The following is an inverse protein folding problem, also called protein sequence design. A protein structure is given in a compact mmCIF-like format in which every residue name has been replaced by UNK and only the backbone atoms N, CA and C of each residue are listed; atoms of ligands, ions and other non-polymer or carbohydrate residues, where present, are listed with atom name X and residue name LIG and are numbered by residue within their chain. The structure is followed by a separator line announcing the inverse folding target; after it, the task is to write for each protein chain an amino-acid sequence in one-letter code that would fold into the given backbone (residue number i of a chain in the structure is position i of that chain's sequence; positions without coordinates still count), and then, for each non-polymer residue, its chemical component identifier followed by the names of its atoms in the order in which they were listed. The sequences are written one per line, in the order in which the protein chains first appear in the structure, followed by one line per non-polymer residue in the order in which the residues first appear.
data_IF_344687639481
#
_entry.id   IF_344687639481
#
_cell.length_a   1.000
_cell.length_b   1.000
_cell.length_c   1.000
_cell.angle_alpha   90.00
_cell.angle_beta   90.00
_cell.angle_gamma   90.00
#
_symmetry.space_group_name_H-M   'P 1'
#
loop_
_entity.id
_entity.type
_entity.pdbx_description
1 polymer ?
#
# COMPACT_ATOMS: atom_id res chain seq x y z
N UNK A 1 -13.71 -6.35 -25.49
CA UNK A 1 -13.34 -7.18 -24.00
C UNK A 1 -12.08 -7.38 -23.94
N UNK A 2 -11.15 -6.76 -24.61
CA UNK A 2 -9.44 -6.92 -24.41
C UNK A 2 -9.27 -5.85 -23.54
N UNK A 3 -9.72 -4.97 -23.55
CA UNK A 3 -9.19 -3.81 -22.38
C UNK A 3 -9.83 -4.30 -20.97
N UNK A 4 -10.92 -4.69 -20.79
CA UNK A 4 -11.39 -5.12 -19.53
C UNK A 4 -11.11 -6.44 -18.52
N UNK A 5 -10.22 -7.43 -19.50
CA UNK A 5 -9.58 -8.05 -19.15
C UNK A 5 -7.96 -8.14 -18.67
N UNK A 6 -7.54 -7.00 -19.46
CA UNK A 6 -6.48 -6.38 -19.10
C UNK A 6 -6.44 -5.71 -17.69
N UNK A 7 -7.48 -4.19 -17.54
CA UNK A 7 -7.58 -4.23 -16.73
C UNK A 7 -7.79 -4.83 -14.80
N UNK A 8 -8.45 -6.38 -15.03
CA UNK A 8 -8.62 -7.04 -14.35
C UNK A 8 -7.30 -7.65 -13.81
N UNK A 9 -6.45 -8.34 -15.34
CA UNK A 9 -5.07 -8.59 -14.89
C UNK A 9 -4.41 -7.67 -14.15
N UNK A 10 -4.39 -6.15 -14.36
CA UNK A 10 -3.64 -5.28 -13.52
C UNK A 10 -4.15 -5.38 -12.08
N UNK A 11 -5.72 -5.61 -11.91
CA UNK A 11 -5.61 -5.32 -10.49
C UNK A 11 -5.55 -6.58 -9.63
N UNK A 12 -5.25 -8.05 -10.02
CA UNK A 12 -4.40 -8.59 -9.73
C UNK A 12 -3.27 -8.82 -9.47
N UNK A 13 -2.39 -8.53 -10.39
CA UNK A 13 -1.03 -7.94 -10.33
C UNK A 13 -0.91 -6.72 -8.90
N UNK A 14 -1.42 -5.86 -9.46
CA UNK A 14 -1.16 -5.21 -8.24
C UNK A 14 -1.56 -5.69 -6.58
N UNK A 15 -2.48 -6.90 -6.59
CA UNK A 15 -2.80 -7.24 -5.25
C UNK A 15 -1.70 -8.31 -4.79
N UNK A 16 -1.36 -8.75 -5.83
CA UNK A 16 0.48 -9.82 -5.60
C UNK A 16 1.37 -8.53 -5.54
N UNK A 17 1.80 -7.68 -6.38
CA UNK A 17 3.13 -6.92 -5.88
C UNK A 17 2.67 -6.16 -4.76
N UNK A 18 1.42 -5.67 -4.33
CA UNK A 18 1.52 -4.93 -2.69
C UNK A 18 2.02 -5.96 -1.63
N UNK A 19 1.19 -7.15 -2.02
CA UNK A 19 1.47 -8.14 -0.96
C UNK A 19 3.38 -8.66 -1.07
N UNK A 20 3.88 -8.90 -2.12
CA UNK A 20 5.04 -8.82 -2.17
C UNK A 20 6.13 -7.45 -1.85
N UNK A 21 5.63 -6.20 -1.44
CA UNK A 21 6.49 -5.47 -1.34
C UNK A 21 6.06 -4.99 0.41
N UNK A 22 4.88 -5.20 0.91
CA UNK A 22 4.69 -5.14 2.10
C UNK A 22 5.20 -3.57 2.15
N UNK A 23 5.22 -2.93 3.65
CA UNK A 23 5.45 -2.01 3.95
C UNK A 23 6.63 -1.14 2.90
N UNK A 24 7.47 -1.83 2.29
CA UNK A 24 8.17 -0.91 1.51
C UNK A 24 7.50 -0.81 0.22
N UNK A 25 6.36 -1.05 -0.26
CA UNK A 25 5.97 -0.52 -1.05
C UNK A 25 4.76 0.81 -1.04
N UNK A 26 4.61 0.82 0.89
CA UNK A 26 4.07 1.68 1.64
C UNK A 26 2.37 1.59 1.74
N UNK A 27 2.24 1.30 0.10
CA UNK A 27 0.33 0.94 -0.06
C UNK A 27 0.00 0.93 -1.28
N UNK A 28 -1.29 0.90 -1.25
CA UNK A 28 -1.87 0.60 -2.60
C UNK A 28 -3.96 1.58 -2.62
N UNK A 29 -4.08 2.68 -3.78
CA UNK A 29 -4.79 3.32 -3.70
C UNK A 29 -5.74 2.37 -4.86
N UNK A 30 -7.15 2.17 -4.22
CA UNK A 30 -8.14 1.32 -4.59
C UNK A 30 -9.33 2.12 -5.02
N UNK A 31 -9.34 2.92 -6.22
CA UNK A 31 -10.25 3.67 -6.29
C UNK A 31 -11.67 3.14 -7.00
N UNK A 32 -12.76 2.73 -6.12
CA UNK A 32 -13.70 2.07 -6.35
C UNK A 32 -14.95 2.50 -5.23
N UNK A 33 -16.09 2.11 -5.73
CA UNK A 33 -17.90 2.29 -4.84
C UNK A 33 -17.39 1.11 -4.24
N UNK A 34 -18.00 0.97 -3.18
CA UNK A 34 -18.54 -0.44 -2.48
C UNK A 34 -19.48 -1.43 -3.52
N UNK A 35 -18.75 -2.71 -3.51
CA UNK A 35 -19.29 -3.28 -4.35
C UNK A 35 -18.63 -4.85 -5.00
N UNK A 36 -19.47 -5.92 -5.44
CA UNK A 36 -18.86 -7.08 -5.55
C UNK A 36 -17.32 -7.42 -6.14
N UNK A 37 -16.72 -6.55 -7.30
CA UNK A 37 -15.78 -6.45 -7.85
C UNK A 37 -14.50 -5.78 -6.79
N UNK A 38 -15.11 -4.90 -5.85
CA UNK A 38 -14.05 -4.62 -4.66
C UNK A 38 -13.70 -5.63 -3.90
N UNK A 39 -15.34 -5.87 -3.16
CA UNK A 39 -14.99 -7.09 -2.60
C UNK A 39 -14.50 -8.59 -3.10
N UNK A 40 -14.33 -8.59 -3.98
CA UNK A 40 -13.74 -10.38 -4.33
C UNK A 40 -12.08 -9.90 -4.80
N UNK A 41 -11.51 -9.02 -5.23
CA UNK A 41 -10.25 -8.09 -5.03
C UNK A 41 -9.68 -8.22 -3.86
N UNK A 42 -10.76 -7.64 -2.59
CA UNK A 42 -10.10 -7.43 -1.26
C UNK A 42 -9.51 -9.01 -0.76
N UNK A 43 -10.88 -10.03 -0.99
CA UNK A 43 -11.00 -11.49 -0.90
C UNK A 43 -9.23 -12.09 -1.72
N UNK A 44 -9.55 -11.63 -2.38
CA UNK A 44 -7.88 -11.77 -3.26
C UNK A 44 -6.94 -11.58 -2.50
N UNK A 45 -6.62 -10.49 -2.34
CA UNK A 45 -5.27 -9.64 -1.40
C UNK A 45 -5.23 -10.88 -0.12
N UNK A 46 -6.41 -11.15 0.58
CA UNK A 46 -6.31 -11.64 2.18
C UNK A 46 -6.07 -13.02 1.62
N UNK A 47 -6.01 -13.56 0.57
CA UNK A 47 -5.67 -15.21 0.25
C UNK A 47 -4.23 -14.82 0.03
N UNK A 48 -3.63 -13.74 -0.44
CA UNK A 48 -1.78 -13.78 -0.40
C UNK A 48 -1.45 -13.10 0.96
N UNK A 49 -2.01 -12.76 2.09
CA UNK A 49 -1.62 -12.51 3.30
C UNK A 49 -1.24 -13.44 4.04
N UNK A 50 -0.06 -13.25 4.90
CA UNK A 50 0.26 -14.20 6.01
C UNK A 50 -1.00 -14.27 7.54
N UNK A 51 -1.06 -12.82 7.30
CA UNK A 51 -2.07 -12.15 8.41
C UNK A 51 -3.17 -11.60 7.62
N UNK A 52 -4.52 -11.64 8.07
CA UNK A 52 -5.67 -10.99 7.93
C UNK A 52 -5.22 -9.09 8.14
N UNK A 53 -6.09 -8.57 7.03
CA UNK A 53 -5.41 -7.19 7.15
C UNK A 53 -6.78 -6.80 7.64
N UNK A 54 -5.69 -5.48 8.48
CA UNK A 54 -7.00 -5.03 9.52
C UNK A 54 -7.62 -3.58 9.08
N UNK A 55 -8.74 -3.61 9.42
CA UNK A 55 -9.82 -2.54 9.02
C UNK A 55 -9.67 -0.82 10.29
N UNK A 56 -8.86 0.20 9.43
CA UNK A 56 -8.55 1.09 10.48
C UNK A 56 -9.17 2.43 9.91
N UNK A 57 -10.53 2.52 9.95
CA UNK A 57 -11.18 3.64 9.83
C UNK A 57 -10.13 5.40 10.09
N UNK A 58 -10.07 6.31 8.99
CA UNK A 58 -9.20 7.29 8.75
C UNK A 58 -9.67 8.31 10.00
N UNK A 59 -11.12 8.50 10.35
CA UNK A 59 -11.44 9.00 12.07
C UNK A 59 -11.45 8.38 13.01
N UNK A 60 -10.01 7.12 13.10
CA UNK A 60 -9.75 6.40 14.45
C UNK A 60 -9.21 7.96 15.50
N UNK A 61 -8.93 8.28 16.78
CA UNK A 61 -8.89 9.28 17.41
C UNK A 61 -7.32 9.13 17.36
N UNK A 62 -6.65 10.28 17.25
CA UNK A 62 -4.97 10.18 17.64
C UNK A 62 -4.54 8.85 19.03
N UNK A 63 -5.27 9.47 20.27
CA UNK A 63 -5.03 8.61 21.20
C UNK A 63 -5.03 7.32 21.20
N UNK A 64 -6.08 6.49 20.32
CA UNK A 64 -6.47 5.32 20.34
C UNK A 64 -5.26 4.91 18.80
N UNK A 65 -4.93 6.04 18.05
CA UNK A 65 -4.20 5.42 16.17
C UNK A 65 -2.73 5.03 17.22
N UNK A 66 -1.93 6.26 17.27
CA UNK A 66 -0.58 5.94 18.45
C UNK A 66 -0.78 5.27 19.55
N UNK A 67 -1.72 5.49 20.42
CA UNK A 67 -1.31 4.54 21.60
C UNK A 67 -1.57 6.54 22.10
N UNK A 68 -1.94 5.48 24.10
CA UNK A 68 -2.09 6.86 24.92
C UNK A 68 -1.66 6.92 26.30
N UNK A 69 -2.02 6.94 27.20
CA UNK A 69 -1.79 6.89 28.81
C UNK A 69 -3.05 5.63 29.17
N UNK A 70 -2.65 5.10 29.80
CA UNK A 70 -3.81 3.90 29.99
C UNK A 70 -3.64 4.56 31.35
N UNK A 71 -5.01 5.22 31.78
CA UNK A 71 -5.07 5.70 32.78
C UNK A 71 -5.31 4.23 34.29
N UNK A 72 -5.83 3.59 34.09
CA UNK A 72 -6.77 2.33 34.36
C UNK A 72 -5.06 1.84 34.89
N UNK A 73 -4.61 1.60 34.39
CA UNK A 73 -2.72 0.05 34.00
C UNK A 73 -1.71 1.42 35.15
N UNK A 74 -2.04 3.07 34.52
CA UNK A 74 -1.29 3.95 35.36
C UNK A 74 -1.08 3.91 36.90
N UNK A 75 -2.47 3.78 37.50
CA UNK A 75 -3.07 4.50 38.31
C UNK A 75 -2.74 3.01 39.39
N UNK A 76 -2.54 1.50 38.99
CA UNK A 76 -2.65 0.24 39.87
C UNK A 76 -1.28 -0.09 39.66
N UNK A 77 0.06 0.62 38.85
CA UNK A 77 1.29 0.65 38.62
C UNK A 77 2.28 2.10 39.40
N UNK A 78 0.99 2.81 39.86
CA UNK A 78 1.59 4.57 40.69
C UNK A 78 2.89 4.74 39.47
N UNK A 79 2.87 4.49 38.50
CA UNK A 79 3.78 5.38 37.07
C UNK A 79 3.06 5.43 35.86
N UNK A 80 3.39 6.51 34.76
CA UNK A 80 2.49 5.85 33.60
C UNK A 80 2.63 5.42 33.07
N UNK A 81 1.88 4.06 32.45
CA UNK A 81 1.63 3.44 31.51
C UNK A 81 1.26 3.51 29.66
N UNK A 82 1.75 3.75 28.76
CA UNK A 82 1.29 3.41 27.80
C UNK A 82 0.39 2.84 26.84
N UNK A 83 -0.73 2.68 26.47
CA UNK A 83 -1.98 1.55 25.54
C UNK A 83 -0.96 1.74 24.71
N UNK A 84 -1.07 0.53 23.77
CA UNK A 84 -0.82 0.24 22.36
C UNK A 84 -1.50 0.58 21.75
N UNK A 85 -0.73 1.76 20.34
CA UNK A 85 -2.02 2.16 19.60
C UNK A 85 -2.35 1.54 18.62
N UNK A 86 -3.15 1.53 17.71
CA UNK A 86 -3.75 0.64 16.54
C UNK A 86 -2.64 0.24 15.46
N UNK A 87 -1.79 2.01 15.33
CA UNK A 87 -0.76 1.71 14.17
C UNK A 87 0.29 0.71 14.65
N UNK A 88 0.63 0.63 15.75
CA UNK A 88 1.33 0.01 16.23
C UNK A 88 1.32 -1.53 16.41
N UNK A 89 0.04 -1.81 17.04
CA UNK A 89 -1.15 -3.32 16.79
C UNK A 89 -0.91 -3.69 15.43
N UNK A 90 -0.45 -2.73 14.26
CA UNK A 90 -0.77 -3.51 12.98
C UNK A 90 1.00 -3.72 12.57
N UNK A 91 2.17 -3.71 12.79
CA UNK A 91 3.52 -3.59 12.87
C UNK A 91 3.25 -5.37 12.05
N UNK A 92 4.02 -5.00 10.94
CA UNK A 92 4.38 -5.46 9.21
C UNK A 92 2.70 -6.36 9.04
N UNK A 93 1.77 -5.74 9.29
CA UNK A 93 0.36 -6.36 8.53
C UNK A 93 -0.35 -4.96 7.50
N UNK A 94 -1.46 -5.42 6.85
CA UNK A 94 -1.67 -4.97 5.74
C UNK A 94 -3.10 -4.14 7.03
N UNK A 95 -3.21 -3.05 6.50
CA UNK A 95 -4.09 -1.95 7.09
C UNK A 95 -4.98 -1.52 6.18
N UNK A 96 -6.53 -1.61 5.86
CA UNK A 96 -7.71 -0.95 5.31
C UNK A 96 -7.71 0.44 5.54
N UNK A 97 -7.61 1.23 4.62
CA UNK A 97 -8.30 2.48 5.10
C UNK A 97 -9.27 3.08 4.16
N UNK A 98 -10.74 2.55 4.54
CA UNK A 98 -11.51 2.89 3.91
C UNK A 98 -12.06 4.35 4.04
N UNK A 99 -12.48 4.82 2.93
CA UNK A 99 -13.04 6.02 2.91
C UNK A 99 -11.97 7.02 3.03
N UNK A 100 -10.63 6.96 2.23
CA UNK A 100 -9.48 7.76 2.52
C UNK A 100 -9.42 8.94 1.83
N UNK A 101 -10.49 9.34 0.52
CA UNK A 101 -10.56 10.44 0.58
C UNK A 101 -11.38 11.35 1.65
N UNK A 102 -11.62 10.90 2.73
CA UNK A 102 -12.30 11.41 3.76
C UNK A 102 -11.40 11.85 5.23
N UNK A 103 -9.94 10.85 4.80
CA UNK A 103 -8.73 11.32 5.66
C UNK A 103 -8.32 12.19 6.41
N UNK A 104 -9.24 12.59 7.65
CA UNK A 104 -8.66 14.07 8.43
C UNK A 104 -7.36 14.55 7.87
N UNK A 105 -7.13 16.09 7.63
CA UNK A 105 -5.66 16.71 7.35
C UNK A 105 -4.97 16.32 9.09
N UNK A 106 -5.56 16.16 9.62
CA UNK A 106 -4.93 16.34 11.29
C UNK A 106 -4.45 14.91 11.67
N UNK A 107 -4.96 14.20 10.89
CA UNK A 107 -4.39 12.73 11.34
C UNK A 107 -3.46 12.29 9.99
N UNK A 108 -3.54 12.62 9.10
CA UNK A 108 -2.33 12.43 7.77
C UNK A 108 -1.14 12.18 8.32
N UNK A 109 -0.77 13.25 9.07
CA UNK A 109 0.88 13.10 9.29
C UNK A 109 0.92 11.68 9.81
N UNK A 110 0.30 11.35 10.86
CA UNK A 110 0.54 9.99 11.68
C UNK A 110 0.62 8.67 10.70
N UNK A 111 -0.02 8.63 9.51
CA UNK A 111 -0.24 7.93 9.03
C UNK A 111 0.84 7.99 7.79
N UNK A 112 1.44 9.14 7.16
CA UNK A 112 2.71 9.47 6.89
C UNK A 112 3.80 8.85 7.21
N UNK A 113 3.90 9.66 8.53
CA UNK A 113 5.08 9.23 9.73
C UNK A 113 5.22 7.76 9.46
N UNK A 114 4.33 6.99 9.72
CA UNK A 114 4.37 5.30 9.64
C UNK A 114 4.78 4.61 8.45
N UNK A 115 4.21 5.16 7.28
CA UNK A 115 4.88 4.80 5.75
C UNK A 115 6.06 4.92 5.59
N UNK A 116 6.63 6.34 6.25
CA UNK A 116 7.74 6.63 5.72
C UNK A 116 9.02 5.97 6.74
N UNK A 117 8.76 5.87 8.47
CA UNK A 117 9.63 5.46 8.91
C UNK A 117 9.56 3.59 9.63
N UNK A 118 8.41 3.22 8.88
CA UNK A 118 7.97 2.03 9.58
C UNK A 118 7.58 2.09 11.26
N UNK A 119 7.29 3.43 12.03
CA UNK A 119 7.36 3.83 13.15
C UNK A 119 6.30 4.62 13.56
N UNK A 120 5.98 4.96 15.26
CA UNK A 120 5.54 5.90 15.17
C UNK A 120 5.92 6.18 16.26
N UNK A 121 6.02 7.87 16.96
CA UNK A 121 6.64 8.70 18.10
C UNK A 121 5.23 8.97 19.02
N UNK A 122 5.68 8.99 20.03
CA UNK A 122 5.05 9.43 21.11
C UNK A 122 5.37 10.21 22.13
N UNK A 123 5.84 11.20 22.06
CA UNK A 123 6.34 12.41 22.86
C UNK A 123 5.04 13.50 23.35
N UNK A 124 4.34 12.98 24.08
CA UNK A 124 2.88 13.25 25.15
C UNK A 124 2.70 13.19 26.46
N UNK A 125 2.31 13.65 27.39
CA UNK A 125 2.25 13.40 28.60
C UNK A 125 3.27 12.31 29.10
N UNK A 126 4.20 13.25 29.37
CA UNK A 126 5.75 12.78 29.74
C UNK A 126 6.08 11.40 29.79
N UNK A 127 5.41 10.64 28.19
CA UNK A 127 5.98 9.90 27.69
C UNK A 127 6.71 9.70 26.44
N UNK A 128 7.50 9.42 26.44
CA UNK A 128 8.41 9.69 24.97
C UNK A 128 9.10 8.29 24.78
N UNK A 129 7.88 7.87 23.66
CA UNK A 129 8.26 6.32 23.42
C UNK A 129 7.96 6.07 21.66
N UNK A 130 9.11 5.05 21.14
CA UNK A 130 8.86 4.54 19.34
C UNK A 130 8.04 3.42 19.99
N UNK A 131 7.27 3.27 18.79
CA UNK A 131 6.37 2.05 18.49
C UNK A 131 6.83 1.60 16.75
N UNK A 132 7.59 0.27 16.85
CA UNK A 132 7.57 -0.36 15.46
C UNK A 132 6.10 -0.37 14.51
N UNK A 133 5.78 0.20 13.42
CA UNK A 133 4.57 0.35 12.91
C UNK A 133 4.69 0.39 11.49
N UNK A 134 5.49 -1.03 10.63
CA UNK A 134 5.64 -1.02 9.65
C UNK A 134 4.29 -1.27 8.79
N UNK A 135 3.49 -0.44 8.29
CA UNK A 135 2.02 -0.72 7.94
C UNK A 135 2.43 -0.78 6.36
N UNK A 136 0.95 -1.46 5.83
CA UNK A 136 1.31 -1.51 4.22
C UNK A 136 -0.29 -1.46 4.29
N UNK A 137 -0.57 -0.35 3.56
CA UNK A 137 -1.96 0.89 3.53
C UNK A 137 -2.93 -0.27 2.45
N UNK A 138 -4.09 -0.32 2.26
CA UNK A 138 -4.95 -0.50 1.17
C UNK A 138 -5.55 0.64 0.99
N UNK A 139 -5.94 1.83 0.99
CA UNK A 139 -6.55 2.94 0.62
C UNK A 139 -7.98 3.05 0.10
N UNK A 140 -8.85 2.65 0.40
CA UNK A 140 -10.03 2.57 -0.69
C UNK A 140 -10.40 3.86 -0.82
N UNK A 141 -10.28 4.37 -1.75
CA UNK A 141 -11.12 5.83 -2.18
C UNK A 141 -12.52 5.25 -3.11
N UNK A 142 -13.28 5.70 -2.19
CA UNK A 142 -14.80 6.29 -3.36
C UNK A 142 -14.80 7.53 -3.48
N UNK A 143 -14.24 8.38 -3.61
CA UNK A 143 -14.57 9.56 -3.71
C UNK A 143 -15.47 9.85 -4.99
N UNK A 144 -15.71 10.73 -5.07
CA UNK A 144 -16.83 11.02 -6.48
C UNK A 144 -16.19 12.38 -6.81
N UNK A 145 -16.08 12.98 -8.24
CA UNK A 145 -15.40 14.23 -8.56
C UNK A 145 -14.08 14.62 -9.27
N UNK A 146 -14.26 15.39 -7.99
CA UNK A 146 -12.64 15.95 -7.30
C UNK A 146 -12.45 15.40 -5.97
N UNK A 147 -13.07 14.79 -5.35
CA UNK A 147 -13.05 13.88 -4.04
C UNK A 147 -11.81 12.74 -4.64
N UNK A 148 -10.82 13.26 -3.70
CA UNK A 148 -9.54 12.08 -3.20
C UNK A 148 -8.79 12.23 -2.15
N UNK A 149 -7.89 10.96 -1.67
CA UNK A 149 -7.22 10.90 -0.91
C UNK A 149 -6.23 12.04 -0.64
N UNK A 150 -5.63 12.87 0.77
CA UNK A 150 -4.59 13.33 0.91
C UNK A 150 -3.46 13.01 -0.21
N UNK A 151 -2.78 14.17 -0.68
CA UNK A 151 -1.77 13.53 -1.79
C UNK A 151 -0.66 13.51 -0.90
N UNK A 152 -0.44 14.12 0.42
CA UNK A 152 0.68 13.58 1.34
C UNK A 152 0.55 11.55 1.53
N UNK A 153 -0.34 11.44 1.38
CA UNK A 153 -0.98 10.10 1.43
C UNK A 153 -0.28 9.38 0.29
N UNK A 154 -0.95 9.55 -0.80
CA UNK A 154 -0.77 8.77 -2.06
C UNK A 154 0.38 9.19 -2.29
N UNK A 155 1.21 10.48 -2.40
CA UNK A 155 2.36 9.97 -2.77
C UNK A 155 3.02 8.76 -1.84
N UNK A 156 2.79 8.51 -1.03
CA UNK A 156 3.62 6.96 -0.59
C UNK A 156 2.68 5.67 -0.46
N UNK A 157 1.92 5.96 -1.76
CA UNK A 157 1.49 4.76 -1.93
C UNK A 157 2.40 3.90 -3.39
N UNK A 158 2.78 3.10 -3.19
CA UNK A 158 3.44 2.71 -4.37
C UNK A 158 2.50 1.78 -6.21
N UNK A 159 1.22 1.86 -5.67
CA UNK A 159 0.33 1.34 -6.61
C UNK A 159 -0.72 2.12 -6.44
N UNK A 160 -1.44 1.93 -7.50
CA UNK A 160 -3.05 2.73 -7.67
C UNK A 160 -3.55 1.57 -8.82
N UNK A 161 -5.01 1.22 -8.36
CA UNK A 161 -6.34 0.50 -9.58
C UNK A 161 -7.28 1.85 -8.88
N UNK A 162 -7.90 1.03 -10.42
CA UNK A 162 -9.46 1.76 -10.50
C UNK A 162 -10.22 0.50 -10.90
N UNK A 163 -11.23 0.17 -10.50
CA UNK A 163 -12.00 -1.32 -10.22
C UNK A 163 -13.20 -0.64 -10.54
N UNK A 164 -13.89 0.93 -10.82
CA UNK A 164 -15.11 1.43 -10.97
C UNK A 164 -15.82 1.06 -12.70
N UNK A 165 -15.11 0.81 -13.42
CA UNK A 165 -15.25 0.36 -14.90
C UNK A 165 -15.27 -1.12 -15.06
N UNK A 166 -14.53 -1.85 -14.51
CA UNK A 166 -14.22 -3.34 -14.66
C UNK A 166 -15.77 -4.07 -13.99
N UNK A 167 -16.21 -5.10 -15.26
CA UNK A 167 -17.28 -5.55 -14.90
C UNK A 167 -17.27 -6.83 -14.09
N UNK A 168 -18.32 -7.19 -12.91
CA UNK A 168 -18.34 -8.70 -12.45
C UNK A 168 -18.26 -10.06 -13.25
N UNK A 169 -18.45 -9.69 -14.53
CA UNK A 169 -18.43 -10.91 -15.83
C UNK A 169 -16.87 -10.64 -16.07
N UNK A 170 -15.89 -9.98 -16.01
CA UNK A 170 -14.83 -9.93 -16.53
C UNK A 170 -13.58 -10.38 -15.15
N UNK A 171 -14.66 -10.63 -14.36
CA UNK A 171 -13.32 -11.20 -12.95
C UNK A 171 -13.24 -13.18 -13.38
N UNK A 172 -11.53 -12.99 -13.34
CA UNK A 172 -11.02 -14.36 -13.45
C UNK A 172 -10.22 -14.75 -12.04
N UNK A 173 -10.35 -16.18 -12.26
CA UNK A 173 -9.91 -16.81 -11.21
C UNK A 173 -8.40 -15.84 -10.31
N UNK A 174 -7.58 -15.99 -9.23
CA UNK A 174 -6.70 -15.73 -8.72
C UNK A 174 -5.60 -16.55 -9.52
N UNK A 175 -4.29 -15.62 -10.06
CA UNK A 175 -3.56 -15.84 -11.33
C UNK A 175 -2.69 -16.15 -10.35
N UNK A 176 -2.12 -15.74 -8.80
CA UNK A 176 -1.21 -15.58 -7.81
C UNK A 176 -1.59 -16.85 -6.14
N UNK A 177 -0.48 -17.47 -5.94
CA UNK A 177 -0.99 -18.04 -4.72
C UNK A 177 -0.49 -17.53 -3.59
N UNK A 178 -0.48 -17.68 -2.00
CA UNK A 178 -0.01 -17.11 -1.24
C UNK A 178 2.14 -18.11 -1.44
N UNK A 179 1.96 -18.91 -1.96
CA UNK A 179 3.75 -19.59 -1.63
C UNK A 179 4.61 -18.58 -3.27
N UNK A 180 3.60 -18.46 -4.01
CA UNK A 180 4.43 -17.43 -5.00
C UNK A 180 4.73 -16.51 -4.59
N UNK A 181 3.92 -15.71 -3.85
CA UNK A 181 3.91 -14.54 -3.41
C UNK A 181 5.28 -14.17 -1.91
N UNK A 182 5.54 -15.56 -0.93
CA UNK A 182 6.44 -15.66 0.01
C UNK A 182 7.20 -15.86 -0.94
N UNK A 183 7.63 -16.79 -2.15
CA UNK A 183 8.90 -17.12 -2.43
C UNK A 183 9.38 -15.53 -3.65
N UNK A 184 8.50 -14.60 -3.98
CA UNK A 184 9.17 -13.67 -4.39
C UNK A 184 9.42 -12.65 -3.22
N UNK A 185 8.63 -12.40 -2.26
CA UNK A 185 9.30 -11.98 -0.97
C UNK A 185 10.38 -12.35 -0.59
N UNK A 186 11.11 -13.18 -0.37
CA UNK A 186 12.11 -14.05 -0.05
C UNK A 186 13.56 -13.69 -1.29
N UNK A 187 12.87 -13.56 -2.34
CA UNK A 187 13.88 -13.29 -3.71
C UNK A 187 13.89 -11.98 -3.82
N UNK A 188 13.32 -11.14 -3.26
CA UNK A 188 13.22 -9.53 -3.64
C UNK A 188 14.20 -8.58 -3.14
N UNK A 189 15.42 -8.98 -2.37
CA UNK A 189 16.78 -8.61 -1.90
C UNK A 189 17.70 -8.87 -2.71
N UNK A 190 17.73 -9.91 -3.61
CA UNK A 190 18.73 -10.57 -4.39
C UNK A 190 18.66 -10.30 -6.03
N UNK A 191 17.11 -9.78 -6.00
CA UNK A 191 17.29 -9.08 -7.71
C UNK A 191 17.85 -7.41 -6.96
N UNK A 192 18.83 -7.06 -7.94
CA UNK A 192 19.08 -6.20 -8.37
C UNK A 192 19.45 -5.71 -9.97
N UNK A 193 18.52 -4.03 -9.97
CA UNK A 193 18.33 -3.32 -11.31
C UNK A 193 20.19 -2.94 -11.48
N UNK A 194 20.38 -3.23 -12.84
CA UNK A 194 21.30 -2.85 -13.32
C UNK A 194 21.14 -0.94 -13.58
N UNK A 195 22.13 -0.17 -14.05
CA UNK A 195 22.29 1.00 -14.16
C UNK A 195 21.47 1.20 -15.91
N UNK A 196 21.08 0.70 -16.45
CA UNK A 196 21.00 0.83 -17.80
C UNK A 196 19.17 0.76 -17.40
N UNK A 197 18.62 -0.30 -16.46
CA UNK A 197 17.20 -0.78 -16.35
C UNK A 197 16.77 0.70 -15.26
N UNK A 198 17.64 1.31 -14.61
CA UNK A 198 17.56 2.57 -13.89
C UNK A 198 17.33 3.74 -14.42
N UNK A 199 18.13 3.90 -15.22
CA UNK A 199 18.12 4.71 -16.87
C UNK A 199 16.70 4.62 -17.22
N UNK A 200 16.31 3.36 -17.52
CA UNK A 200 15.00 3.58 -18.48
C UNK A 200 13.99 3.58 -17.80
N UNK A 201 13.76 3.33 -16.17
CA UNK A 201 12.50 3.56 -15.85
C UNK A 201 12.53 5.45 -14.92
N UNK A 202 14.41 5.66 -15.15
CA UNK A 202 14.05 7.41 -14.88
C UNK A 202 13.76 7.97 -16.10
N UNK A 203 13.84 7.82 -17.57
CA UNK A 203 13.66 8.10 -18.76
C UNK A 203 11.92 8.27 -18.77
N UNK A 204 11.64 6.72 -18.62
CA UNK A 204 10.04 6.65 -18.60
C UNK A 204 9.47 7.63 -17.70
N UNK A 205 9.62 7.73 -16.30
CA UNK A 205 8.89 8.75 -15.49
C UNK A 205 9.04 10.31 -15.53
N UNK A 206 10.58 10.57 -16.05
CA UNK A 206 10.54 11.59 -16.93
C UNK A 206 9.72 12.34 -17.90
N UNK A 207 9.43 11.47 -18.81
CA UNK A 207 9.19 11.77 -19.87
C UNK A 207 7.43 11.82 -19.64
N UNK A 208 6.92 11.14 -18.70
CA UNK A 208 5.53 11.43 -18.37
C UNK A 208 5.50 12.67 -17.15
N UNK A 209 6.23 13.09 -16.79
CA UNK A 209 6.65 14.75 -16.23
C UNK A 209 6.75 14.56 -14.48
N UNK A 210 6.74 12.91 -14.49
CA UNK A 210 6.90 12.56 -12.68
C UNK A 210 9.02 12.74 -12.88
N UNK A 211 8.78 13.69 -11.51
CA UNK A 211 10.06 14.06 -11.09
C UNK A 211 10.24 13.48 -9.25
N UNK A 212 9.50 12.86 -8.89
CA UNK A 212 9.61 12.27 -7.77
C UNK A 212 10.47 11.27 -7.39
N UNK A 213 11.47 11.21 -6.82
CA UNK A 213 12.46 10.00 -6.38
C UNK A 213 11.71 9.37 -5.48
N UNK A 214 10.93 9.28 -4.93
CA UNK A 214 9.69 8.16 -4.02
C UNK A 214 9.08 7.28 -5.00
N UNK A 215 8.54 7.93 -6.21
CA UNK A 215 7.84 7.36 -7.15
C UNK A 215 9.52 6.47 -8.08
N UNK A 216 9.87 7.27 -8.56
CA UNK A 216 11.02 6.21 -9.16
C UNK A 216 11.88 4.71 -8.21
N UNK A 217 11.79 5.06 -6.65
CA UNK A 217 12.22 4.06 -5.29
C UNK A 217 10.96 3.09 -5.87
N UNK A 218 9.71 3.41 -5.71
CA UNK A 218 8.58 2.74 -6.08
C UNK A 218 8.75 2.07 -7.21
N UNK A 219 8.94 2.76 -8.35
CA UNK A 219 8.99 2.23 -9.76
C UNK A 219 10.25 0.83 -9.96
N UNK A 220 11.36 0.92 -9.34
CA UNK A 220 12.54 0.19 -8.99
C UNK A 220 11.67 -1.15 -8.10
N UNK A 221 11.07 -0.58 -6.65
CA UNK A 221 10.71 -1.88 -6.23
C UNK A 221 9.81 -2.69 -7.00
N UNK A 222 8.89 -2.22 -7.88
CA UNK A 222 8.05 -2.66 -8.21
C UNK A 222 8.30 -3.53 -9.53
N UNK A 223 8.94 -3.19 -10.49
CA UNK A 223 9.93 -3.70 -11.21
C UNK A 223 10.64 -5.17 -10.72
N UNK A 224 11.25 -4.78 -10.06
CA UNK A 224 11.69 -6.34 -9.03
C UNK A 224 10.74 -7.22 -8.79
N UNK A 225 9.93 -6.91 -8.37
CA UNK A 225 8.52 -7.98 -7.92
C UNK A 225 7.91 -8.42 -9.05
N UNK A 226 7.67 -7.32 -9.85
CA UNK A 226 7.18 -7.54 -11.47
C UNK A 226 7.92 -9.11 -11.92
N UNK A 227 9.40 -8.63 -12.29
CA UNK A 227 9.93 -9.37 -12.69
C UNK A 227 10.08 -10.79 -12.10
N UNK A 228 9.93 -11.16 -10.80
CA UNK A 228 10.40 -12.17 -9.69
C UNK A 228 8.63 -13.02 -10.10
N UNK A 229 7.66 -12.28 -10.31
CA UNK A 229 6.39 -12.23 -10.13
C UNK A 229 5.96 -13.00 -11.66
N UNK A 230 6.89 -12.51 -12.47
CA UNK A 230 6.43 -13.16 -14.39
C UNK A 230 7.82 -14.13 -14.80
N UNK A 231 8.83 -14.15 -13.77
CA UNK A 231 10.32 -14.80 -14.58
C UNK A 231 10.76 -13.76 -15.88
N UNK A 232 9.99 -12.72 -15.89
CA UNK A 232 10.02 -12.25 -17.20
C UNK A 232 11.58 -11.11 -17.14
N UNK A 233 12.15 -10.70 -17.40
CA UNK A 233 13.45 -9.76 -17.71
C UNK A 233 12.91 -8.52 -17.71
N UNK A 234 13.56 -7.17 -16.69
CA UNK A 234 12.96 -6.19 -16.13
C UNK A 234 12.56 -5.37 -17.12
N UNK A 235 13.52 -5.20 -18.51
CA UNK A 235 13.23 -4.85 -19.66
C UNK A 235 11.72 -5.27 -20.72
N UNK A 236 11.39 -6.14 -20.21
CA UNK A 236 10.05 -7.34 -21.45
C UNK A 236 9.35 -5.99 -20.67
N UNK A 237 8.48 -6.34 -21.85
CA UNK A 237 6.85 -5.57 -22.07
C UNK A 237 6.32 -6.01 -21.16
N UNK A 238 5.97 -7.27 -20.53
CA UNK A 238 5.36 -7.78 -19.70
C UNK A 238 5.71 -7.51 -18.39
N UNK A 239 7.07 -6.50 -18.27
CA UNK A 239 6.92 -5.77 -17.06
C UNK A 239 7.15 -4.25 -17.34
N UNK A 240 7.55 -3.49 -18.09
CA UNK A 240 7.51 -2.40 -18.16
C UNK A 240 5.86 -2.05 -18.42
N UNK A 241 4.95 -2.46 -19.06
CA UNK A 241 3.53 -2.07 -19.36
C UNK A 241 2.80 -2.13 -18.43
N UNK A 242 2.49 -2.80 -16.98
CA UNK A 242 1.85 -3.72 -15.76
C UNK A 242 2.51 -2.09 -15.24
N UNK A 243 3.83 -1.77 -14.87
CA UNK A 243 4.64 -1.05 -14.39
C UNK A 243 3.84 0.78 -14.63
N UNK A 244 4.25 1.02 -15.77
CA UNK A 244 3.83 2.31 -16.66
C UNK A 244 2.02 2.58 -15.69
N UNK A 245 1.13 1.57 -16.09
CA UNK A 245 -0.10 1.83 -15.50
C UNK A 245 -0.37 1.45 -13.65
N UNK A 246 0.40 0.95 -13.49
CA UNK A 246 0.07 1.08 -12.11
C UNK A 246 0.89 1.68 -10.72
N UNK A 247 2.10 2.42 -11.66
CA UNK A 247 3.03 3.30 -10.88
C UNK A 247 2.79 4.65 -11.21
N UNK A 248 3.30 4.83 -12.37
CA UNK A 248 3.40 5.97 -13.12
C UNK A 248 1.97 6.58 -13.37
N UNK A 249 0.96 6.11 -14.13
CA UNK A 249 -0.68 6.47 -15.01
C UNK A 249 -1.52 7.24 -13.72
N UNK A 250 -1.76 6.26 -12.13
CA UNK A 250 -3.07 6.01 -11.68
C UNK A 250 -2.58 7.75 -10.68
N UNK A 251 -1.51 8.06 -10.21
CA UNK A 251 -1.18 8.77 -9.57
C UNK A 251 -1.11 10.47 -9.62
N UNK A 252 -1.05 10.19 -11.02
CA UNK A 252 -1.35 12.11 -12.21
C UNK A 252 -2.60 12.29 -11.60
#
# INVERSE_FOLDING_TARGET
DTGAATQWRDAQLAAALIAVLGHRGGGIRVCSQPGPVRDYWLSNLDGLLTQPARRVPGTTPTERLLGGMDVTESMKHGKPVLAMGVLAECHNRFVILPMAERLPKEFSGHWCGALDRGQVTIARDGIDQISDAAITVVALDEGIDEERPPSALLERLSLSINLDEISIRSIEEPIFSAGEIETARAALHTVALDEAEITLLAELSASMGIHSSRALKFATDVCKALSLLTGEPATDDAVILPLIRLVFIPKA
#
